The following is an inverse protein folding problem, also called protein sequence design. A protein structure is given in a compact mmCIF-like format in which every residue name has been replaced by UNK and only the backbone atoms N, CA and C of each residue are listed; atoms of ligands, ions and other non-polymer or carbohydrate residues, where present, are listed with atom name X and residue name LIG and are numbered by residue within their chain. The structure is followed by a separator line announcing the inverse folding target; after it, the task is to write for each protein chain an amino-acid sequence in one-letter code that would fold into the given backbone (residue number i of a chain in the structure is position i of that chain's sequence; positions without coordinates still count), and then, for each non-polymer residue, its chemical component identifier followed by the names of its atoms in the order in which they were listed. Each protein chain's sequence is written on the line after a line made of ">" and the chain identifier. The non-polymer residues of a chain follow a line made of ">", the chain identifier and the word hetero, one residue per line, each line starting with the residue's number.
data_IF_039030615181
#
_entry.id   IF_039030615181
#
_cell.length_a   1.000
_cell.length_b   1.000
_cell.length_c   1.000
_cell.angle_alpha   90.00
_cell.angle_beta   90.00
_cell.angle_gamma   90.00
#
_symmetry.space_group_name_H-M   'P 1'
#
loop_
_entity.id
_entity.type
_entity.pdbx_description
1 polymer ?
#
# COMPACT_ATOMS: atom_id res chain seq x y z
N UNK A 1 -24.83 4.08 -14.94
CA UNK A 1 -23.35 4.15 -14.37
C UNK A 1 -22.86 5.49 -13.83
N UNK A 2 -22.84 7.05 -14.55
CA UNK A 2 -22.05 7.78 -14.09
C UNK A 2 -22.41 8.30 -12.12
N UNK A 3 -23.63 7.93 -11.68
CA UNK A 3 -23.69 8.43 -10.54
C UNK A 3 -23.63 7.56 -9.50
N UNK A 4 -23.25 6.34 -10.01
CA UNK A 4 -22.69 5.41 -9.30
C UNK A 4 -20.82 5.56 -8.91
N UNK A 5 -20.42 5.70 -9.98
CA UNK A 5 -18.70 6.45 -10.38
C UNK A 5 -18.56 7.63 -9.29
N UNK A 6 -19.18 8.34 -9.66
CA UNK A 6 -19.31 9.90 -8.49
C UNK A 6 -19.67 9.69 -7.06
N UNK A 7 -20.13 8.75 -6.50
CA UNK A 7 -20.98 7.82 -5.35
C UNK A 7 -19.31 7.63 -4.67
N UNK A 8 -18.80 6.63 -5.63
CA UNK A 8 -17.20 5.97 -4.64
C UNK A 8 -16.43 6.76 -4.52
N UNK A 9 -15.94 7.40 -5.86
CA UNK A 9 -15.26 8.79 -5.65
C UNK A 9 -15.19 9.10 -4.94
N UNK A 10 -16.66 9.87 -4.21
CA UNK A 10 -16.81 11.00 -3.18
C UNK A 10 -16.54 10.23 -1.67
N UNK A 11 -16.98 9.16 -1.40
CA UNK A 11 -16.21 7.65 -0.98
C UNK A 11 -15.11 7.45 -0.76
N UNK A 12 -14.42 7.50 -1.48
CA UNK A 12 -12.80 7.44 -1.53
C UNK A 12 -12.32 8.37 -1.16
N UNK A 13 -12.80 9.68 -1.58
CA UNK A 13 -11.90 11.32 -1.30
C UNK A 13 -12.76 11.32 0.73
N UNK A 14 -13.26 10.82 1.05
CA UNK A 14 -13.77 11.27 2.27
C UNK A 14 -12.66 10.46 3.49
N UNK A 15 -12.44 9.19 2.71
CA UNK A 15 -11.14 8.24 3.85
C UNK A 15 -9.88 9.08 3.57
N UNK A 16 -9.79 10.17 3.24
CA UNK A 16 -8.53 11.14 2.71
C UNK A 16 -8.67 12.31 3.92
N UNK A 17 -10.20 12.56 4.32
CA UNK A 17 -10.35 13.55 4.70
C UNK A 17 -10.28 13.79 6.63
N UNK A 18 -10.85 14.57 7.64
CA UNK A 18 -10.18 14.49 8.86
C UNK A 18 -10.68 13.45 9.84
N UNK A 19 -9.85 12.66 10.03
CA UNK A 19 -10.02 11.65 10.82
C UNK A 19 -9.50 10.16 10.30
N UNK A 20 -8.62 10.60 9.31
CA UNK A 20 -7.63 9.92 8.18
C UNK A 20 -6.13 9.22 9.38
N UNK A 21 -6.05 9.80 10.23
CA UNK A 21 -4.87 9.61 10.77
C UNK A 21 -5.00 8.16 11.32
N UNK A 22 -6.37 7.49 11.89
CA UNK A 22 -6.35 6.06 12.00
C UNK A 22 -6.15 5.45 11.05
N UNK A 23 -6.37 5.65 9.72
CA UNK A 23 -5.82 4.91 8.44
C UNK A 23 -4.47 4.93 7.86
N UNK A 24 -3.61 5.77 8.54
CA UNK A 24 -2.28 6.21 8.59
C UNK A 24 -1.79 5.13 9.60
N UNK A 25 -2.78 4.28 10.31
CA UNK A 25 -1.67 3.60 11.61
C UNK A 25 -2.10 2.09 11.15
N UNK A 26 -3.07 1.99 10.14
CA UNK A 26 -3.59 0.67 9.74
C UNK A 26 -3.29 0.19 8.28
N UNK A 27 -2.23 1.48 7.74
CA UNK A 27 -2.18 1.86 6.61
C UNK A 27 -1.16 0.26 5.99
N UNK A 28 -0.29 -0.29 6.74
CA UNK A 28 0.59 -1.37 6.16
C UNK A 28 -0.66 -2.44 6.03
N UNK A 29 -1.72 -2.75 7.15
CA UNK A 29 -2.36 -3.78 7.18
C UNK A 29 -3.23 -4.07 5.95
N UNK A 30 -3.98 -2.76 5.35
CA UNK A 30 -5.09 -2.92 4.69
C UNK A 30 -3.74 -3.03 3.23
N UNK A 31 -2.82 -2.30 3.11
CA UNK A 31 -1.51 -2.68 1.82
C UNK A 31 -1.29 -4.07 1.67
N UNK A 32 -1.21 -5.30 3.03
CA UNK A 32 -0.89 -6.40 3.02
C UNK A 32 -2.21 -7.21 2.67
N UNK A 33 -3.58 -6.69 3.27
CA UNK A 33 -4.19 -7.43 2.63
C UNK A 33 -4.95 -7.39 1.44
N UNK A 34 -5.00 -6.05 0.62
CA UNK A 34 -4.99 -5.94 -0.50
C UNK A 34 -3.73 -7.08 -1.28
N UNK A 35 -2.99 -6.54 -1.04
CA UNK A 35 -1.68 -7.79 -1.69
C UNK A 35 -1.80 -9.31 -1.71
N UNK A 36 -2.44 -9.46 -0.61
CA UNK A 36 -2.74 -11.08 -0.28
C UNK A 36 -4.07 -11.50 -1.35
N UNK A 37 -4.99 -10.52 -1.28
CA UNK A 37 -6.59 -10.72 -1.66
C UNK A 37 -6.32 -10.93 -3.38
N UNK A 38 -5.20 -9.98 -3.85
CA UNK A 38 -5.36 -9.63 -5.22
C UNK A 38 -4.48 -11.05 -5.92
N UNK A 39 -3.52 -11.33 -4.85
CA UNK A 39 -2.13 -12.63 -5.15
C UNK A 39 -3.24 -13.73 -5.08
N UNK A 40 -4.06 -14.11 -4.20
CA UNK A 40 -4.82 -15.29 -3.97
C UNK A 40 -5.77 -14.95 -5.08
N UNK A 41 -6.56 -14.03 -5.94
CA UNK A 41 -7.60 -14.16 -7.18
C UNK A 41 -6.76 -14.83 -8.11
N UNK A 42 -5.04 -14.34 -8.27
CA UNK A 42 -4.71 -14.75 -9.42
C UNK A 42 -3.59 -16.30 -8.71
N UNK A 43 -4.20 -16.88 -7.77
CA UNK A 43 -3.57 -18.41 -7.49
C UNK A 43 -2.61 -18.68 -6.85
N UNK A 44 -2.00 -17.46 -6.63
CA UNK A 44 -0.72 -17.38 -5.13
C UNK A 44 -1.48 -16.86 -4.04
N UNK A 45 -1.01 -18.54 -3.33
CA UNK A 45 -1.54 -18.23 -1.65
C UNK A 45 -0.61 -18.39 -0.88
N UNK A 46 0.60 -16.96 -0.33
CA UNK A 46 1.51 -17.44 0.55
C UNK A 46 0.67 -17.18 1.85
N UNK A 47 1.93 -17.70 3.03
CA UNK A 47 1.26 -17.61 4.46
C UNK A 47 1.32 -16.26 4.92
N UNK A 48 0.61 -15.92 5.75
CA UNK A 48 1.02 -14.32 5.79
C UNK A 48 2.18 -13.90 6.60
N UNK A 49 2.73 -14.88 7.38
CA UNK A 49 4.22 -14.92 8.12
C UNK A 49 5.18 -14.75 7.12
N UNK A 50 5.10 -15.23 5.90
CA UNK A 50 5.93 -15.67 4.91
C UNK A 50 6.47 -14.33 3.84
N UNK A 51 4.97 -13.61 3.91
CA UNK A 51 5.08 -12.25 3.55
C UNK A 51 5.33 -11.31 4.20
N UNK A 52 5.19 -11.33 5.59
CA UNK A 52 5.99 -10.33 6.63
C UNK A 52 7.17 -10.44 6.71
N UNK A 53 7.95 -11.79 6.44
CA UNK A 53 9.50 -12.12 6.52
C UNK A 53 10.03 -11.57 5.04
N UNK A 54 8.95 -11.46 3.76
CA UNK A 54 9.59 -11.21 2.54
C UNK A 54 9.76 -9.61 2.82
N UNK A 55 8.68 -8.98 3.32
CA UNK A 55 8.85 -7.74 3.80
C UNK A 55 9.61 -6.85 4.17
N UNK A 56 10.48 -7.47 5.89
CA UNK A 56 11.38 -7.10 6.41
C UNK A 56 12.74 -7.39 5.59
N UNK A 57 12.51 -8.60 4.67
CA UNK A 57 13.71 -8.67 3.70
C UNK A 57 13.97 -8.15 2.57
N UNK A 58 13.11 -6.70 2.40
CA UNK A 58 13.45 -5.68 1.71
C UNK A 58 14.73 -4.99 2.55
N UNK A 59 14.20 -4.21 3.81
CA UNK A 59 15.64 -3.45 4.76
C UNK A 59 16.49 -4.39 5.04
N UNK A 60 16.21 -5.39 5.64
CA UNK A 60 17.00 -6.64 6.22
C UNK A 60 17.31 -8.03 5.38
N UNK A 61 18.55 -8.61 5.49
CA UNK A 61 18.99 -9.76 5.04
C UNK A 61 18.28 -10.75 5.13
N UNK A 62 17.20 -11.00 5.09
CA UNK A 62 16.28 -12.85 6.05
C UNK A 62 16.10 -13.62 4.85
N UNK A 63 17.13 -15.06 5.52
CA UNK A 63 16.65 -16.46 4.75
C UNK A 63 15.62 -17.17 5.06
N UNK A 64 15.37 -18.03 3.78
CA UNK A 64 14.42 -18.75 3.65
C UNK A 64 13.38 -18.46 3.51
N UNK A 65 13.02 -17.33 2.84
CA UNK A 65 11.26 -16.69 2.08
C UNK A 65 11.16 -17.03 1.33
N UNK A 66 9.96 -17.50 1.41
CA UNK A 66 9.36 -18.23 -0.17
C UNK A 66 9.26 -17.66 -1.62
N UNK A 67 9.27 -18.01 -2.68
CA UNK A 67 9.01 -17.18 -3.95
C UNK A 67 7.76 -16.36 -3.91
N UNK A 68 6.70 -17.43 -3.74
CA UNK A 68 5.34 -16.81 -3.26
C UNK A 68 5.74 -15.58 -2.69
N UNK A 69 5.96 -15.68 -1.20
CA UNK A 69 5.98 -14.31 -0.50
C UNK A 69 6.91 -13.12 -0.89
N UNK A 70 7.76 -13.51 -1.62
CA UNK A 70 8.73 -12.19 -2.76
C UNK A 70 7.88 -11.56 -3.39
N UNK A 71 6.96 -12.35 -4.06
CA UNK A 71 6.13 -11.83 -4.91
C UNK A 71 4.60 -11.11 -4.39
N UNK A 72 4.42 -11.67 -3.53
CA UNK A 72 3.85 -10.71 -2.70
C UNK A 72 3.85 -9.01 -2.14
N UNK A 73 5.06 -9.46 -1.60
CA UNK A 73 6.18 -8.14 -0.59
C UNK A 73 6.48 -6.98 -2.15
N UNK A 74 7.31 -7.63 -2.98
CA UNK A 74 6.93 -6.65 -4.43
C UNK A 74 6.03 -6.01 -4.37
N UNK A 75 4.70 -6.41 -5.02
CA UNK A 75 3.42 -6.37 -4.94
C UNK A 75 3.04 -5.19 -4.09
N UNK A 76 2.91 -5.56 -2.75
CA UNK A 76 3.16 -4.24 -1.56
C UNK A 76 4.01 -3.23 -1.54
N UNK A 77 5.15 -3.30 -2.03
CA UNK A 77 6.24 -1.96 -2.01
C UNK A 77 5.40 -1.38 -3.20
N UNK A 78 5.45 -1.70 -4.54
CA UNK A 78 4.68 -1.34 -5.70
C UNK A 78 3.08 -0.17 -5.27
N UNK A 79 1.87 -0.70 -4.38
CA UNK A 79 1.08 0.16 -4.02
C UNK A 79 1.76 0.61 -2.87
N UNK A 80 2.58 0.54 -2.25
CA UNK A 80 3.14 1.99 -1.32
C UNK A 80 3.27 2.65 -1.88
N UNK A 81 5.08 2.81 -3.39
CA UNK A 81 5.46 3.77 -4.03
C UNK A 81 4.30 4.41 -4.40
N UNK A 82 3.11 3.87 -4.79
CA UNK A 82 2.18 4.80 -6.00
C UNK A 82 1.25 5.59 -5.16
N UNK A 83 1.46 5.14 -4.18
CA UNK A 83 0.18 6.05 -2.60
C UNK A 83 1.14 7.37 -2.41
N UNK A 84 2.28 7.30 -2.48
CA UNK A 84 3.34 8.46 -2.01
C UNK A 84 3.28 9.57 -3.25
N UNK A 85 2.18 10.34 -3.24
CA UNK A 85 2.21 11.47 -4.27
C UNK A 85 3.42 12.72 -3.80
N UNK A 86 4.50 13.12 -4.28
CA UNK A 86 5.19 13.79 -3.16
C UNK A 86 4.60 15.32 -2.95
N UNK A 87 4.86 15.42 -1.76
CA UNK A 87 4.24 16.62 -1.27
C UNK A 87 4.89 17.76 -2.08
N UNK A 88 4.66 18.93 -2.96
CA UNK A 88 5.44 19.63 -3.30
C UNK A 88 6.27 20.51 -2.24
N UNK A 89 7.75 20.44 -2.43
CA UNK A 89 8.97 21.30 -1.64
C UNK A 89 8.22 22.55 -1.98
N UNK A 90 6.98 23.45 -0.89
CA UNK A 90 7.75 24.50 -1.10
C UNK A 90 8.90 25.11 -1.07
N UNK A 91 8.74 26.31 -2.62
CA UNK A 91 9.75 27.23 -3.19
C UNK A 91 10.06 28.01 -1.99
N UNK A 92 11.01 28.10 -1.70
CA UNK A 92 11.88 29.07 -0.42
C UNK A 92 12.42 29.13 -1.89
N UNK A 93 12.39 31.06 -2.41
CA UNK A 93 13.06 31.56 -3.07
C UNK A 93 12.35 33.24 -3.10
N UNK A 94 12.74 33.77 -2.08
CA UNK A 94 13.53 35.00 -2.24
C UNK A 94 12.67 35.96 -3.47
N UNK A 95 11.99 36.91 -3.24
CA UNK A 95 11.65 37.96 -3.90
C UNK A 95 12.36 38.99 -3.19
N UNK A 96 12.64 40.08 -3.32
CA UNK A 96 14.09 40.97 -3.36
C UNK A 96 13.23 42.52 -2.23
#
# INVERSE_FOLDING_TARGET
>A
MSRQVAKVERSIRALNGPGAEGLAGIARFLLRSEAIASSRIEGIAPSARQVALAELGQSETIRGVSNQAQLVANNMTIVHARLQVPHSTSCTGQES
#
